data_IF_478097476670
#
_entry.id   IF_478097476670
#
_cell.length_a   1.000
_cell.length_b   1.000
_cell.length_c   1.000
_cell.angle_alpha   90.00
_cell.angle_beta   90.00
_cell.angle_gamma   90.00
#
_symmetry.space_group_name_H-M   'P 1'
#
loop_
_entity.id
_entity.type
_entity.pdbx_description
1 polymer ?
#
# COMPACT_ATOMS: atom_id res chain seq x y z
N UNK A 1 11.52 4.64 24.95
CA UNK A 1 11.40 4.75 23.46
C UNK A 1 10.25 3.41 23.45
N UNK A 2 9.71 3.79 22.53
CA UNK A 2 8.69 2.43 21.85
C UNK A 2 9.38 1.42 21.25
N UNK A 3 9.29 -0.09 22.00
CA UNK A 3 10.49 -0.95 20.94
C UNK A 3 9.07 -1.41 19.71
N UNK A 4 10.04 -1.78 18.70
CA UNK A 4 9.05 -1.75 17.32
C UNK A 4 8.90 -3.43 16.92
N UNK A 5 8.33 -3.92 16.59
CA UNK A 5 7.82 -5.24 15.90
C UNK A 5 8.35 -4.94 14.26
N UNK A 6 8.77 -5.31 13.30
CA UNK A 6 8.31 -5.42 11.85
C UNK A 6 9.30 -6.31 11.11
N UNK A 7 8.17 -7.22 10.19
CA UNK A 7 8.50 -8.75 8.94
C UNK A 7 8.09 -8.22 8.04
N UNK A 8 7.79 -7.37 7.49
CA UNK A 8 6.77 -6.69 6.41
C UNK A 8 8.25 -7.52 5.29
N UNK A 9 9.55 -7.68 5.14
CA UNK A 9 10.49 -7.40 4.60
C UNK A 9 11.06 -8.68 4.72
N UNK A 10 11.72 -9.14 3.39
CA UNK A 10 12.85 -9.98 3.04
C UNK A 10 14.46 -9.87 4.00
N UNK A 11 14.53 -8.55 3.92
CA UNK A 11 15.77 -7.99 4.83
C UNK A 11 15.43 -7.55 6.32
N UNK A 12 14.19 -8.53 6.84
CA UNK A 12 13.94 -8.43 8.53
C UNK A 12 15.15 -8.87 9.02
N UNK A 13 15.70 -8.36 10.56
CA UNK A 13 16.67 -8.56 11.29
C UNK A 13 16.72 -10.15 11.43
N UNK A 14 17.66 -11.00 10.79
CA UNK A 14 17.85 -12.79 11.33
C UNK A 14 16.91 -13.45 10.85
N UNK A 15 15.84 -13.07 9.80
CA UNK A 15 14.51 -13.63 9.34
C UNK A 15 13.82 -13.89 10.53
N UNK A 16 13.60 -12.88 11.54
CA UNK A 16 12.82 -13.21 12.76
C UNK A 16 11.78 -12.21 13.38
N UNK A 17 12.44 -10.36 12.51
CA UNK A 17 11.82 -9.11 12.64
C UNK A 17 12.58 -8.32 12.78
N UNK A 18 12.79 -7.02 12.89
CA UNK A 18 13.22 -5.91 13.22
C UNK A 18 12.45 -5.92 14.41
N UNK A 19 13.38 -5.78 15.79
CA UNK A 19 12.51 -5.46 17.11
C UNK A 19 13.33 -3.95 17.99
N UNK A 20 14.35 -3.78 17.34
CA UNK A 20 15.56 -2.78 18.06
C UNK A 20 15.11 -1.52 17.72
N UNK A 21 15.81 -0.72 18.03
CA UNK A 21 15.15 0.97 17.89
C UNK A 21 15.50 1.60 16.52
N UNK A 22 15.77 0.63 15.27
CA UNK A 22 16.23 0.75 13.78
C UNK A 22 15.59 0.10 13.00
N UNK A 23 15.10 -0.49 12.34
CA UNK A 23 15.38 -1.36 11.35
C UNK A 23 16.18 -1.67 10.65
N UNK A 24 16.12 -2.85 9.61
CA UNK A 24 17.33 -2.73 8.66
C UNK A 24 17.46 -1.98 7.67
N UNK A 25 16.55 -1.89 7.26
CA UNK A 25 15.74 -0.74 5.89
C UNK A 25 15.53 1.52 6.56
N UNK A 26 15.93 1.16 7.77
CA UNK A 26 16.49 2.22 8.57
C UNK A 26 15.26 3.28 9.05
N UNK A 27 13.87 2.26 8.51
CA UNK A 27 12.74 2.61 9.48
C UNK A 27 12.84 2.73 11.18
N UNK A 28 12.31 3.86 11.68
CA UNK A 28 12.49 4.06 13.25
C UNK A 28 11.10 3.42 13.87
N UNK A 29 11.75 3.12 15.21
CA UNK A 29 10.75 1.95 16.22
C UNK A 29 9.14 3.27 16.11
N UNK A 30 9.25 4.47 16.47
CA UNK A 30 7.94 4.85 16.51
C UNK A 30 7.07 5.28 15.10
N UNK A 31 8.22 5.01 13.71
CA UNK A 31 7.53 5.34 12.58
C UNK A 31 6.95 3.66 12.39
N UNK A 32 7.53 2.95 12.75
CA UNK A 32 6.70 1.06 12.46
C UNK A 32 5.56 0.95 13.59
N UNK A 33 5.46 1.18 14.94
CA UNK A 33 4.26 1.61 15.89
C UNK A 33 3.07 2.38 15.48
N UNK A 34 3.47 3.62 14.50
CA UNK A 34 2.37 4.63 14.20
C UNK A 34 1.90 3.73 12.49
N UNK A 35 3.02 2.93 12.09
CA UNK A 35 2.17 2.42 10.94
C UNK A 35 1.52 0.96 11.62
N UNK A 36 1.74 0.64 12.45
CA UNK A 36 0.75 -0.44 13.41
C UNK A 36 -0.70 0.30 13.50
N UNK A 37 -0.60 1.43 14.61
CA UNK A 37 -1.85 2.16 14.88
C UNK A 37 -2.57 2.54 13.48
N UNK A 38 -1.83 3.18 12.84
CA UNK A 38 -2.43 3.45 11.26
C UNK A 38 -3.51 1.88 10.54
N UNK A 39 -2.80 0.64 10.78
CA UNK A 39 -3.51 -0.25 10.47
C UNK A 39 -4.64 -1.19 11.63
N UNK A 40 -4.42 -0.93 12.93
CA UNK A 40 -5.51 -0.60 13.85
C UNK A 40 -6.28 0.27 13.64
N UNK A 41 -6.50 1.49 12.77
CA UNK A 41 -7.57 2.07 12.88
C UNK A 41 -8.38 1.63 11.72
N UNK A 42 -7.48 1.13 10.36
CA UNK A 42 -8.15 0.70 9.28
C UNK A 42 -9.16 -0.03 9.76
N UNK A 43 -8.68 -1.14 10.49
CA UNK A 43 -9.11 -2.32 10.69
C UNK A 43 -10.49 -1.92 11.33
N UNK A 44 -10.49 -1.35 12.48
CA UNK A 44 -12.12 0.04 13.13
C UNK A 44 -12.58 0.50 12.41
N UNK A 45 -12.07 0.97 11.13
CA UNK A 45 -12.85 1.53 10.21
C UNK A 45 -13.93 0.60 9.16
N UNK A 46 -12.88 -0.28 9.12
CA UNK A 46 -13.85 -2.00 7.93
C UNK A 46 -14.83 -2.35 8.73
N UNK A 47 -14.64 -2.06 10.25
CA UNK A 47 -15.66 -2.60 11.36
C UNK A 47 -17.02 -1.43 11.21
N UNK A 48 -16.44 -0.39 11.30
CA UNK A 48 -17.76 0.72 11.65
C UNK A 48 -18.48 0.38 10.31
N UNK A 49 -17.67 0.58 9.23
CA UNK A 49 -18.42 0.47 7.52
C UNK A 49 -19.55 -0.99 6.98
N UNK A 50 -19.30 -2.22 8.24
CA UNK A 50 -20.36 -3.38 7.63
C UNK A 50 -21.39 -2.34 8.28
N UNK A 51 -21.87 -2.07 9.17
CA UNK A 51 -23.54 -1.10 9.44
C UNK A 51 -23.71 0.50 9.29
N UNK A 52 -22.50 0.81 8.79
CA UNK A 52 -22.62 2.32 8.65
C UNK A 52 -22.91 2.82 7.05
N UNK A 53 -22.32 3.80 6.85
CA UNK A 53 -22.89 4.86 5.50
C UNK A 53 -21.25 4.81 4.87
N UNK A 54 -19.96 3.92 4.37
CA UNK A 54 -19.10 4.23 3.62
C UNK A 54 -19.10 5.07 2.89
N UNK A 55 -18.32 6.25 1.98
CA UNK A 55 -18.48 6.81 0.74
C UNK A 55 -17.29 6.45 0.13
N UNK A 56 -17.05 7.52 -0.95
CA UNK A 56 -15.59 7.19 -2.52
C UNK A 56 -14.46 7.62 -1.03
N UNK A 57 -14.71 8.45 -0.06
CA UNK A 57 -13.64 9.01 0.86
C UNK A 57 -13.30 8.13 1.61
N UNK A 58 -14.47 7.34 1.77
CA UNK A 58 -13.93 6.28 3.21
C UNK A 58 -12.82 4.94 2.24
N UNK A 59 -13.53 4.58 1.08
CA UNK A 59 -12.80 3.88 0.30
C UNK A 59 -11.16 4.52 -0.30
N UNK A 60 -11.33 5.04 -0.95
CA UNK A 60 -10.22 6.13 -0.46
C UNK A 60 -8.84 5.75 0.47
N UNK A 61 -9.40 6.01 1.93
CA UNK A 61 -8.84 6.35 3.02
C UNK A 61 -8.22 4.69 3.40
N UNK A 62 -9.16 3.77 3.22
CA UNK A 62 -8.63 2.53 2.94
C UNK A 62 -7.71 2.09 2.16
N UNK A 63 -7.49 2.64 1.17
CA UNK A 63 -6.68 2.36 0.20
C UNK A 63 -5.43 3.21 0.39
N UNK A 64 -5.40 4.57 0.70
CA UNK A 64 -4.43 5.29 1.02
C UNK A 64 -3.80 4.96 2.06
N UNK A 65 -4.04 4.34 3.51
CA UNK A 65 -3.64 3.65 4.52
C UNK A 65 -2.99 2.75 4.51
N UNK A 66 -3.55 1.60 3.33
CA UNK A 66 -2.33 0.41 3.10
C UNK A 66 -1.34 0.94 2.80
N UNK A 67 -1.35 1.29 1.40
CA UNK A 67 -0.80 1.99 0.42
C UNK A 67 0.47 2.33 1.27
N UNK A 68 0.10 3.65 2.34
CA UNK A 68 1.23 4.45 3.13
C UNK A 68 1.64 3.31 4.12
N UNK A 69 1.55 2.19 4.72
CA UNK A 69 2.21 1.05 5.47
C UNK A 69 2.79 -0.03 4.62
N UNK A 70 2.43 0.34 2.79
CA UNK A 70 3.98 -0.63 2.60
C UNK A 70 5.09 -0.32 2.53
N UNK A 71 6.24 -1.64 2.68
CA UNK A 71 7.77 -1.60 2.86
C UNK A 71 8.58 -0.54 2.66
N UNK A 72 9.02 0.64 3.13
CA UNK A 72 9.87 1.74 2.56
C UNK A 72 9.35 2.69 1.85
N UNK A 73 7.74 2.81 1.87
CA UNK A 73 7.11 3.78 0.79
C UNK A 73 6.82 5.33 1.96
N UNK A 74 6.34 4.97 3.25
CA UNK A 74 6.45 6.36 3.84
C UNK A 74 7.18 5.64 5.30
N UNK A 75 8.33 7.40 5.44
CA UNK A 75 8.71 7.26 6.88
C UNK A 75 8.12 8.50 7.48
N UNK A 76 7.34 9.52 7.24
CA UNK A 76 6.95 10.82 7.53
C UNK A 76 5.93 10.27 8.53
N UNK A 77 6.49 9.85 9.99
CA UNK A 77 5.38 10.32 11.10
C UNK A 77 4.54 11.35 11.40
N UNK A 78 4.50 12.32 10.58
CA UNK A 78 3.21 13.64 10.82
C UNK A 78 2.57 13.32 9.98
N UNK A 79 2.66 12.50 8.77
CA UNK A 79 1.71 12.24 7.36
C UNK A 79 1.47 11.10 8.40
N UNK A 80 1.73 10.09 9.17
CA UNK A 80 1.15 8.60 8.87
C UNK A 80 0.03 9.43 10.20
N UNK A 81 0.73 10.02 10.95
CA UNK A 81 -0.49 10.17 12.49
C UNK A 81 -2.01 11.54 11.83
N UNK A 82 -1.56 12.27 10.84
CA UNK A 82 -2.58 12.99 9.94
C UNK A 82 -3.74 11.76 9.39
N UNK A 83 -3.39 10.87 8.59
CA UNK A 83 -3.72 9.97 7.94
C UNK A 83 -4.90 9.24 9.45
N UNK A 84 -4.22 8.69 10.06
CA UNK A 84 -4.56 8.02 11.51
C UNK A 84 -6.16 9.01 11.48
N UNK A 85 -5.90 10.26 11.97
CA UNK A 85 -6.28 10.64 12.72
C UNK A 85 -7.57 11.32 11.29
N UNK A 86 -7.44 11.35 10.13
CA UNK A 86 -8.51 11.42 8.97
C UNK A 86 -9.24 10.29 9.24
N UNK A 87 -8.99 8.54 9.65
CA UNK A 87 -9.55 7.68 9.55
C UNK A 87 -10.32 7.89 10.93
N UNK A 88 -10.01 7.99 11.56
CA UNK A 88 -10.47 8.09 13.24
C UNK A 88 -11.95 9.05 12.78
N UNK A 89 -11.64 10.51 12.55
CA UNK A 89 -13.00 11.63 12.28
C UNK A 89 -13.85 10.75 11.26
N UNK A 90 -13.42 9.84 9.98
CA UNK A 90 -13.92 9.23 9.09
C UNK A 90 -15.01 8.12 9.67
N UNK A 91 -14.56 7.27 10.21
CA UNK A 91 -14.90 5.95 11.17
C UNK A 91 -16.34 6.85 12.20
N UNK A 92 -15.88 7.79 12.81
CA UNK A 92 -17.10 8.46 13.85
C UNK A 92 -18.17 8.78 13.11
N UNK A 93 -18.19 9.62 11.64
CA UNK A 93 -19.16 10.00 10.41
C UNK A 93 -19.59 9.00 10.01
N UNK A 94 -19.23 7.70 9.73
CA UNK A 94 -20.32 6.63 9.26
C UNK A 94 -20.83 5.81 10.35
N UNK A 95 -20.39 5.76 11.33
CA UNK A 95 -20.88 5.00 12.10
C UNK A 95 -21.00 5.66 13.66
N UNK A 96 -22.01 5.71 14.54
CA UNK A 96 -21.91 6.36 15.82
C UNK A 96 -21.95 5.62 17.22
N UNK A 97 -21.25 3.84 16.85
CA UNK A 97 -20.99 3.10 17.61
C UNK A 97 -19.34 3.27 17.51
N UNK A 98 -19.27 3.34 18.72
CA UNK A 98 -17.63 3.34 19.18
C UNK A 98 -17.29 1.96 18.62
N UNK A 99 -15.50 1.99 18.20
CA UNK A 99 -14.98 1.02 17.61
C UNK A 99 -13.45 1.47 17.42
N UNK A 100 -12.98 0.57 18.97
CA UNK A 100 -11.66 0.67 18.96
C UNK A 100 -10.93 0.14 17.75
N UNK A 101 -9.25 1.06 17.63
CA UNK A 101 -8.37 0.57 17.24
C UNK A 101 -7.98 -0.57 17.41
N UNK A 102 -8.04 -1.56 16.54
CA UNK A 102 -7.23 -3.07 16.90
C UNK A 102 -5.74 -2.79 16.98
N UNK A 103 -5.29 -3.54 17.83
CA UNK A 103 -3.86 -3.54 18.54
C UNK A 103 -3.59 -4.95 17.82
N UNK A 104 -2.32 -4.38 17.36
CA UNK A 104 -1.52 -5.17 15.83
C UNK A 104 -0.74 -5.89 16.94
N UNK A 105 -0.39 -6.06 18.73
CA UNK A 105 0.32 -6.99 19.24
C UNK A 105 -0.20 -8.32 19.64
N UNK A 106 -2.06 -7.84 19.28
CA UNK A 106 -2.98 -9.38 19.18
C UNK A 106 -2.19 -10.37 18.40
N UNK A 107 -2.25 -9.75 16.72
CA UNK A 107 -2.01 -10.78 16.19
C UNK A 107 -0.30 -10.94 16.02
N UNK A 108 0.70 -10.14 16.36
CA UNK A 108 1.80 -10.28 16.06
C UNK A 108 2.26 -10.98 16.88
N UNK A 109 1.51 -11.62 18.36
CA UNK A 109 1.58 -12.63 19.62
C UNK A 109 0.48 -14.02 19.22
N UNK A 110 -0.46 -13.85 17.99
CA UNK A 110 -1.08 -14.74 17.81
C UNK A 110 -0.45 -16.21 17.51
N UNK A 111 -1.12 -17.18 18.30
CA UNK A 111 -0.55 -18.98 17.38
C UNK A 111 0.35 -18.47 15.92
N UNK A 112 1.51 -19.31 15.39
CA UNK A 112 1.91 -19.35 14.54
C UNK A 112 1.36 -19.08 13.25
N UNK A 113 0.71 -20.15 13.09
CA UNK A 113 -0.18 -20.55 11.64
C UNK A 113 -1.35 -19.44 11.49
N UNK A 114 -2.17 -19.16 12.83
CA UNK A 114 -3.03 -17.70 12.03
C UNK A 114 -2.38 -16.21 12.09
N UNK A 115 -1.18 -15.86 12.75
CA UNK A 115 -0.31 -14.95 12.57
C UNK A 115 0.11 -15.15 11.30
N UNK A 116 0.57 -16.09 10.64
CA UNK A 116 0.89 -16.25 9.29
C UNK A 116 -0.16 -16.02 7.94
N UNK A 117 -1.15 -16.59 8.40
CA UNK A 117 -2.34 -16.55 7.21
C UNK A 117 -2.53 -14.65 7.30
N UNK A 118 -3.23 -14.43 8.67
CA UNK A 118 -3.52 -13.04 8.64
C UNK A 118 -2.13 -12.14 8.09
N UNK A 119 -1.07 -12.19 8.67
CA UNK A 119 0.16 -11.68 7.80
C UNK A 119 -0.06 -11.62 6.12
N UNK A 120 -0.17 -12.76 5.97
CA UNK A 120 -0.11 -13.50 3.93
C UNK A 120 -1.29 -12.16 3.65
N UNK A 121 -2.95 -12.32 4.39
CA UNK A 121 -3.68 -11.80 3.89
C UNK A 121 -3.42 -10.18 3.75
N UNK A 122 -2.73 -9.81 5.26
CA UNK A 122 -2.47 -8.41 5.21
C UNK A 122 -1.42 -7.96 4.32
N UNK A 123 -0.37 -8.17 3.80
CA UNK A 123 0.77 -8.21 3.39
C UNK A 123 0.02 -7.99 1.56
N UNK A 124 -0.45 -9.09 1.57
CA UNK A 124 -1.57 -8.91 -0.25
C UNK A 124 -2.37 -8.30 0.06
N UNK A 125 -3.36 -7.78 0.46
CA UNK A 125 -4.11 -5.93 0.40
C UNK A 125 -3.39 -5.13 0.68
N UNK A 126 -2.14 -4.65 1.19
CA UNK A 126 -1.36 -3.75 1.05
C UNK A 126 -0.52 -2.98 -0.43
N UNK A 127 -0.21 -4.81 -0.86
CA UNK A 127 0.12 -4.65 -2.50
C UNK A 127 -0.95 -4.54 -3.33
N UNK A 128 -1.95 -5.31 -3.11
CA UNK A 128 -2.98 -4.40 -3.85
C UNK A 128 -4.01 -3.02 -4.22
N UNK A 129 -3.83 -2.67 -2.72
CA UNK A 129 -4.31 -0.99 -2.41
C UNK A 129 -3.38 -0.46 -3.03
N UNK A 130 -1.51 -0.52 -3.65
CA UNK A 130 -1.32 0.52 -4.40
C UNK A 130 -1.46 0.44 -5.57
N UNK A 131 -2.22 -1.00 -6.29
CA UNK A 131 -2.42 -1.40 -7.80
C UNK A 131 -3.90 -0.49 -8.29
N UNK A 132 -4.81 -0.78 -6.75
CA UNK A 132 -5.97 0.13 -6.90
C UNK A 132 -6.58 1.60 -6.83
N UNK A 133 -5.12 2.10 -5.66
CA UNK A 133 -4.83 3.78 -6.03
C UNK A 133 -4.79 4.01 -7.08
N UNK A 134 -3.44 3.48 -7.71
CA UNK A 134 -3.05 3.85 -9.21
C UNK A 134 -4.20 4.11 -9.95
N UNK A 135 -5.08 2.87 -10.09
CA UNK A 135 -6.32 2.82 -11.02
C UNK A 135 -7.50 4.00 -10.65
N UNK A 136 -7.63 4.29 -9.19
CA UNK A 136 -8.21 5.14 -8.63
C UNK A 136 -7.91 6.71 -9.15
N UNK A 137 -6.32 6.66 -9.00
CA UNK A 137 -6.23 7.94 -9.65
C UNK A 137 -6.19 8.55 -11.17
N UNK A 138 -6.30 7.64 -11.89
CA UNK A 138 -6.17 7.48 -13.17
C UNK A 138 -8.48 7.29 -13.69
N UNK A 139 -8.74 7.73 -12.32
CA UNK A 139 -10.21 7.17 -12.53
C UNK A 139 -10.97 5.98 -13.08
N UNK A 140 -10.18 5.16 -12.21
CA UNK A 140 -10.78 3.18 -12.67
C UNK A 140 -11.04 2.81 -10.98
N UNK A 141 -12.22 2.50 -11.09
CA UNK A 141 -12.64 1.83 -9.99
C UNK A 141 -13.25 0.34 -10.17
N UNK A 142 -13.23 -0.72 -8.83
CA UNK A 142 -13.95 -1.83 -9.19
C UNK A 142 -14.37 -2.10 -8.00
N UNK A 143 -15.90 -2.55 -7.84
CA UNK A 143 -16.60 -2.81 -6.49
C UNK A 143 -16.57 -3.78 -5.75
N UNK A 144 -16.05 -5.42 -6.33
CA UNK A 144 -15.87 -6.72 -5.86
C UNK A 144 -14.43 -5.82 -4.87
N UNK A 145 -13.03 -5.16 -5.60
CA UNK A 145 -11.84 -4.68 -5.32
C UNK A 145 -12.21 -4.09 -4.40
N UNK A 146 -12.83 -3.38 -3.94
CA UNK A 146 -13.24 -1.88 -3.04
C UNK A 146 -13.41 -3.28 -1.49
N UNK A 147 -14.72 -3.80 -1.93
CA UNK A 147 -15.25 -4.39 -1.12
C UNK A 147 -14.38 -5.70 -0.34
N UNK A 148 -13.62 -5.61 -0.97
CA UNK A 148 -13.06 -7.24 -0.52
C UNK A 148 -11.83 -6.68 0.48
N UNK A 149 -11.45 -5.51 0.19
CA UNK A 149 -10.33 -4.70 1.38
C UNK A 149 -11.33 -4.71 2.97
N UNK A 150 -11.90 -4.39 2.89
CA UNK A 150 -13.32 -4.48 4.11
C UNK A 150 -13.20 -5.64 4.52
N UNK A 151 -13.72 -6.78 4.25
CA UNK A 151 -13.70 -7.97 4.30
C UNK A 151 -12.69 -8.77 5.11
N UNK A 152 -11.47 -8.14 4.25
CA UNK A 152 -10.18 -8.54 4.56
C UNK A 152 -9.40 -8.35 5.33
N UNK A 153 -9.89 -6.79 5.93
CA UNK A 153 -9.47 -5.79 6.94
C UNK A 153 -10.09 -6.32 8.31
N UNK A 154 -11.90 -6.46 8.38
CA UNK A 154 -12.36 -7.44 9.13
C UNK A 154 -11.86 -8.76 9.64
N UNK A 155 -11.48 -9.57 8.61
CA UNK A 155 -11.11 -10.93 9.02
C UNK A 155 -9.78 -10.96 10.07
N UNK A 156 -8.60 -9.92 9.65
CA UNK A 156 -7.68 -9.93 9.91
C UNK A 156 -8.09 -9.42 11.52
N UNK A 157 -8.67 -8.78 11.94
CA UNK A 157 -9.40 -8.29 13.04
C UNK A 157 -9.92 -9.36 13.93
N UNK A 158 -11.21 -10.67 13.43
CA UNK A 158 -11.51 -10.76 13.87
C UNK A 158 -11.86 -12.58 14.15
N UNK A 159 -10.93 -13.08 12.91
CA UNK A 159 -11.36 -14.01 11.99
C UNK A 159 -9.96 -15.30 13.02
N UNK A 160 -10.23 -16.35 13.55
CA UNK A 160 -9.24 -17.47 14.00
C UNK A 160 -9.13 -18.70 13.63
N UNK A 161 -10.25 -19.02 12.31
CA UNK A 161 -10.69 -20.34 11.99
C UNK A 161 -8.96 -20.04 10.89
N UNK A 162 -8.27 -21.16 11.15
CA UNK A 162 -7.46 -21.27 9.60
C UNK A 162 -7.88 -21.77 8.66
N UNK A 163 -8.84 -22.56 8.54
CA UNK A 163 -9.77 -22.79 7.38
C UNK A 163 -10.03 -21.37 6.65
N UNK A 164 -11.24 -21.30 7.40
CA UNK A 164 -11.18 -19.83 6.30
C UNK A 164 -10.14 -18.63 6.30
N UNK A 165 -9.39 -18.28 6.91
CA UNK A 165 -8.58 -17.57 6.70
C UNK A 165 -7.47 -18.07 5.62
N UNK A 166 -7.17 -19.17 5.45
CA UNK A 166 -6.74 -19.74 4.32
C UNK A 166 -7.05 -19.93 3.01
N UNK A 167 -8.52 -20.08 2.85
CA UNK A 167 -9.64 -19.44 2.05
C UNK A 167 -9.62 -18.08 1.42
N UNK A 168 -9.59 -17.17 2.85
CA UNK A 168 -8.99 -15.77 2.14
C UNK A 168 -8.03 -15.45 1.65
N UNK A 169 -6.42 -16.35 1.89
CA UNK A 169 -5.54 -15.82 1.21
C UNK A 169 -6.06 -15.98 -0.19
N UNK A 170 -6.42 -17.57 -0.73
CA UNK A 170 -6.61 -17.70 -2.06
C UNK A 170 -7.74 -16.37 -2.62
N UNK A 171 -8.82 -16.77 -1.57
CA UNK A 171 -9.72 -14.86 -2.37
C UNK A 171 -8.83 -13.79 -2.67
N UNK A 172 -7.62 -13.38 -1.67
CA UNK A 172 -6.69 -12.26 -1.54
C UNK A 172 -5.96 -12.30 -3.14
N UNK A 173 -5.63 -13.69 -3.65
CA UNK A 173 -4.91 -13.90 -5.14
C UNK A 173 -5.98 -13.58 -6.22
N UNK A 174 -6.74 -14.49 -6.39
CA UNK A 174 -7.93 -13.75 -6.71
C UNK A 174 -8.55 -12.88 -6.95
N UNK A 175 -8.83 -11.98 -6.15
CA UNK A 175 -9.07 -10.03 -6.08
C UNK A 175 -7.68 -9.88 -6.62
N UNK A 176 -6.65 -9.85 -6.04
CA UNK A 176 -5.61 -9.22 -6.91
C UNK A 176 -5.64 -9.75 -8.46
N UNK A 177 -5.71 -10.40 -9.07
CA UNK A 177 -5.91 -10.77 -10.61
C UNK A 177 -6.77 -9.70 -11.33
N UNK A 178 -8.23 -9.65 -10.46
CA UNK A 178 -9.15 -8.54 -10.77
C UNK A 178 -8.16 -6.89 -10.95
N UNK A 179 -7.77 -6.99 -9.56
CA UNK A 179 -6.72 -5.27 -9.55
C UNK A 179 -6.10 -5.06 -10.04
N UNK A 180 -5.03 -6.06 -10.73
CA UNK A 180 -3.86 -5.99 -11.43
C UNK A 180 -4.82 -6.08 -12.80
N UNK A 181 -5.70 -6.47 -13.34
CA UNK A 181 -6.19 -6.47 -14.87
C UNK A 181 -6.89 -4.68 -14.88
N UNK A 182 -7.53 -4.43 -13.68
CA UNK A 182 -7.95 -2.52 -13.91
C UNK A 182 -7.20 -1.64 -13.65
N UNK A 183 -5.81 -2.15 -13.20
CA UNK A 183 -5.07 -1.28 -13.17
C UNK A 183 -4.24 -0.75 -14.58
N UNK A 184 -4.29 -2.45 -15.30
CA UNK A 184 -3.84 -1.65 -16.80
C UNK A 184 -4.30 -1.49 -17.58
N UNK A 185 -5.97 -1.77 -17.70
CA UNK A 185 -7.17 -0.94 -17.99
C UNK A 185 -6.94 0.56 -18.02
N UNK A 186 -6.31 0.98 -16.58
CA UNK A 186 -6.39 2.16 -16.53
C UNK A 186 -5.22 2.85 -17.12
N UNK A 187 -4.18 2.20 -17.02
CA UNK A 187 -2.70 2.66 -17.88
C UNK A 187 -2.86 2.81 -19.47
N UNK A 188 -3.62 1.28 -20.15
CA UNK A 188 -3.22 1.48 -21.50
C UNK A 188 -4.21 2.24 -22.16
N UNK A 189 -5.69 2.65 -20.81
CA UNK A 189 -6.47 4.04 -21.73
C UNK A 189 -5.60 5.09 -21.36
N UNK A 190 -5.01 5.50 -20.31
CA UNK A 190 -4.18 6.44 -19.85
C UNK A 190 -2.92 7.15 -20.93
N UNK A 191 -2.58 5.93 -21.22
CA UNK A 191 -0.74 5.92 -21.84
C UNK A 191 -0.71 5.69 -23.10
N UNK A 192 -1.52 4.32 -23.73
CA UNK A 192 -1.72 3.81 -24.53
C UNK A 192 -0.93 2.20 -24.51
N UNK A 193 -1.07 1.33 -25.39
CA UNK A 193 -0.35 0.02 -25.29
C UNK A 193 0.95 0.13 -25.54
N UNK A 194 2.00 -0.64 -24.93
CA UNK A 194 3.36 -0.56 -24.91
C UNK A 194 3.33 -1.29 -26.41
N UNK A 195 4.38 -0.32 -27.05
CA UNK A 195 4.74 -1.39 -28.33
C UNK A 195 5.89 -0.97 -28.71
N UNK A 196 6.89 -1.93 -29.09
CA UNK A 196 8.57 -2.37 -29.72
C UNK A 196 8.79 -1.36 -30.12
N UNK A 197 9.75 -0.26 -29.36
CA UNK A 197 9.95 1.17 -29.92
C UNK A 197 11.79 0.95 -30.05
N UNK A 198 12.46 1.53 -30.94
CA UNK A 198 13.80 1.40 -31.12
C UNK A 198 14.43 2.50 -30.16
N UNK A 199 15.02 2.55 -29.23
CA UNK A 199 15.61 3.75 -28.61
C UNK A 199 17.23 3.50 -28.81
N UNK A 200 17.96 4.97 -28.69
CA UNK A 200 19.59 5.10 -28.74
C UNK A 200 19.92 4.64 -27.45
N UNK A 201 20.93 3.86 -27.23
CA UNK A 201 21.89 3.27 -26.63
C UNK A 201 23.04 4.29 -26.00
N UNK A 202 23.00 4.85 -26.85
CA UNK A 202 24.34 6.18 -26.61
C UNK A 202 23.70 7.63 -25.30
N UNK A 203 24.79 8.19 -25.19
CA UNK A 203 24.14 9.39 -24.81
C UNK A 203 23.90 10.37 -25.74
N UNK A 204 23.43 11.56 -25.69
CA UNK A 204 23.42 13.05 -26.81
C UNK A 204 24.20 13.83 -25.64
N UNK A 205 24.82 14.78 -27.00
CA UNK A 205 25.41 15.86 -25.78
C UNK A 205 24.40 17.14 -25.70
N UNK A 206 24.32 16.80 -24.91
CA UNK A 206 23.55 18.46 -24.07
C UNK A 206 22.61 18.70 -22.35
N UNK A 207 21.54 19.49 -22.29
CA UNK A 207 21.46 19.21 -20.47
C UNK A 207 20.70 17.80 -20.82
N UNK A 208 20.63 16.96 -19.75
CA UNK A 208 19.64 16.07 -19.14
C UNK A 208 19.00 15.81 -18.02
N UNK A 209 18.20 14.81 -17.45
CA UNK A 209 17.55 14.37 -16.60
C UNK A 209 17.69 12.42 -16.62
N UNK A 210 18.21 12.53 -15.14
CA UNK A 210 18.55 10.86 -15.23
C UNK A 210 17.00 10.48 -14.20
N UNK A 211 16.58 10.06 -14.59
CA UNK A 211 14.88 9.39 -13.83
C UNK A 211 15.40 8.14 -13.21
N UNK A 212 15.57 7.67 -12.07
CA UNK A 212 15.50 5.97 -11.64
C UNK A 212 14.48 5.94 -10.82
N UNK A 213 13.67 4.68 -11.46
CA UNK A 213 12.48 4.25 -11.04
C UNK A 213 11.38 5.77 -11.49
N UNK A 214 10.22 4.95 -11.34
CA UNK A 214 9.14 5.87 -11.86
C UNK A 214 7.47 5.53 -11.64
N UNK A 215 6.71 6.59 -11.27
CA UNK A 215 5.23 6.17 -11.12
C UNK A 215 4.76 6.39 -12.79
N UNK A 216 4.37 6.16 -13.65
CA UNK A 216 3.66 6.58 -14.95
C UNK A 216 2.92 8.09 -14.89
N UNK A 217 2.49 8.03 -13.91
CA UNK A 217 1.75 9.66 -13.76
C UNK A 217 3.15 10.82 -13.65
N UNK A 218 3.49 10.67 -12.67
CA UNK A 218 4.97 11.53 -12.68
C UNK A 218 5.70 11.28 -13.67
N UNK A 219 5.66 10.51 -14.83
CA UNK A 219 7.07 10.60 -16.15
C UNK A 219 6.18 11.16 -16.98
N UNK A 220 4.56 11.19 -17.23
CA UNK A 220 4.16 12.35 -18.23
C UNK A 220 3.71 13.50 -17.92
N UNK A 221 4.24 13.40 -16.74
CA UNK A 221 4.20 15.00 -15.86
C UNK A 221 5.79 15.88 -16.46
N UNK A 222 6.39 15.17 -16.27
CA UNK A 222 7.75 15.20 -16.17
C UNK A 222 7.97 15.83 -17.92
N UNK A 223 7.83 14.96 -18.63
CA UNK A 223 7.89 14.78 -20.04
C UNK A 223 7.34 15.80 -20.57
N UNK A 224 5.71 16.36 -20.15
CA UNK A 224 5.04 17.27 -20.55
C UNK A 224 5.60 18.91 -19.99
N UNK A 225 6.46 18.75 -18.69
CA UNK A 225 6.80 19.88 -18.31
C UNK A 225 8.84 20.25 -19.19
N UNK A 226 9.34 19.31 -19.63
CA UNK A 226 10.37 19.39 -20.32
C UNK A 226 10.11 18.97 -21.92
N UNK A 227 9.13 19.26 -22.50
CA UNK A 227 8.99 18.84 -23.98
C UNK A 227 9.45 20.06 -25.19
N UNK A 228 9.71 20.93 -24.27
CA UNK A 228 10.27 22.28 -25.21
C UNK A 228 11.45 23.20 -25.09
N UNK A 229 12.15 22.12 -23.65
CA UNK A 229 13.26 22.72 -22.70
C UNK A 229 14.42 22.32 -23.27
N UNK A 230 14.35 20.94 -24.87
CA UNK A 230 15.85 20.93 -25.56
C UNK A 230 16.75 20.37 -24.16
N UNK A 231 15.59 19.17 -23.27
CA UNK A 231 16.47 18.60 -22.49
C UNK A 231 16.42 16.96 -22.41
N UNK A 232 17.40 16.46 -22.84
CA UNK A 232 17.50 14.18 -22.98
C UNK A 232 16.72 14.05 -21.51
N UNK A 233 15.94 13.61 -21.57
CA UNK A 233 15.19 12.60 -20.41
C UNK A 233 15.84 10.93 -20.57
N UNK A 234 16.85 10.47 -19.70
CA UNK A 234 17.05 9.63 -19.70
C UNK A 234 16.87 8.11 -18.53
N UNK A 235 15.55 7.10 -18.35
CA UNK A 235 14.87 6.47 -17.73
C UNK A 235 16.04 5.42 -17.37
N UNK A 236 16.44 4.66 -16.39
CA UNK A 236 16.51 3.45 -16.27
C UNK A 236 15.87 2.92 -14.73
N UNK A 237 15.40 1.72 -14.56
CA UNK A 237 14.87 0.81 -13.82
C UNK A 237 15.74 0.08 -12.86
N UNK A 238 16.88 -0.43 -13.30
CA UNK A 238 17.96 -1.44 -12.58
C UNK A 238 18.85 -0.56 -12.65
N UNK A 239 20.03 -0.20 -13.45
CA UNK A 239 21.32 0.20 -13.36
C UNK A 239 21.92 1.57 -12.96
N UNK A 240 20.83 2.29 -12.30
CA UNK A 240 21.23 3.46 -12.09
C UNK A 240 21.40 3.35 -10.26
N UNK A 241 20.89 2.16 -9.54
CA UNK A 241 20.76 2.75 -7.81
C UNK A 241 21.59 1.12 -7.31
N UNK A 242 22.40 0.85 -8.51
CA UNK A 242 23.64 -0.20 -7.89
C UNK A 242 25.02 0.10 -8.44
N UNK A 243 25.78 0.16 -7.51
CA UNK A 243 26.99 0.75 -7.50
C UNK A 243 27.74 0.14 -7.88
#
# INVERSE_FOLDING_TARGET
>A
MKDMFCFQCQQTAHNTGCDGKVGVCGKKADTAVYQDELIGALIALANAAENGSPTEKTDMLILKGLFTTITNVNFNNVTIKQLTEEIHIERNRINSQKFDDYDMKKLWNDHEDIRSLKSLILFGIKGMAAYAYHAQALGKTDSEVTSFFYKALRAIGSENDPEKLLGLVLETGNVNLKCMALLDAANTDAYGDPVPTEVPLTIEKGPFIVVSGHDLHDMKLLLEQTKDMCVNIYLSLIHISEP
#
